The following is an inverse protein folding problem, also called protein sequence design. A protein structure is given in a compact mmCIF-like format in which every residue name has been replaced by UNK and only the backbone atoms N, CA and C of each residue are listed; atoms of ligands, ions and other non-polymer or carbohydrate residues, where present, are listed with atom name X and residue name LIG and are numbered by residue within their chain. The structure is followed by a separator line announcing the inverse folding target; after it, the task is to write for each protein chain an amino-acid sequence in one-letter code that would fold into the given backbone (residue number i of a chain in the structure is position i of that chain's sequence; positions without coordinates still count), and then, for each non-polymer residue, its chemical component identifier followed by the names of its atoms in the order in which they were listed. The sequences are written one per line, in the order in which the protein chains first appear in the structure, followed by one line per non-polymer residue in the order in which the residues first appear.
data_IF_907845389880
#
_entry.id   IF_907845389880
#
_cell.length_a   1.000
_cell.length_b   1.000
_cell.length_c   1.000
_cell.angle_alpha   90.00
_cell.angle_beta   90.00
_cell.angle_gamma   90.00
#
_symmetry.space_group_name_H-M   'P 1'
#
loop_
_entity.id
_entity.type
_entity.pdbx_description
1 polymer ?
#
# COMPACT_ATOMS: atom_id res chain seq x y z
N UNK A 1 9.29 9.36 13.21
CA UNK A 1 8.47 9.31 14.17
C UNK A 1 8.10 9.66 15.69
N UNK A 2 7.26 10.47 16.18
CA UNK A 2 7.27 10.92 16.99
C UNK A 2 7.28 9.84 18.55
N UNK A 3 6.72 8.62 18.50
CA UNK A 3 7.19 6.96 19.06
C UNK A 3 8.32 6.34 18.68
N UNK A 4 8.94 5.38 19.48
CA UNK A 4 9.56 4.45 19.20
C UNK A 4 9.04 3.60 18.71
N UNK A 5 9.63 3.38 17.11
CA UNK A 5 8.69 1.82 16.60
C UNK A 5 9.66 0.79 16.86
N UNK A 6 8.40 -0.45 17.33
CA UNK A 6 8.87 -1.26 18.19
C UNK A 6 8.67 -2.75 17.09
N UNK A 7 9.41 -3.58 17.07
CA UNK A 7 9.42 -4.77 15.92
C UNK A 7 10.05 -5.84 16.80
N UNK A 8 8.98 -6.63 16.51
CA UNK A 8 9.72 -8.01 16.84
C UNK A 8 11.17 -8.88 16.38
N UNK A 9 11.93 -9.14 17.38
CA UNK A 9 13.07 -9.85 16.95
C UNK A 9 13.51 -10.67 15.23
N UNK A 10 12.20 -11.28 15.47
CA UNK A 10 12.06 -12.17 14.46
C UNK A 10 11.85 -11.60 13.20
N UNK A 11 10.66 -10.64 13.32
CA UNK A 11 10.94 -9.39 11.75
C UNK A 11 11.48 -8.63 11.49
N UNK A 12 12.90 -8.30 12.05
CA UNK A 12 13.62 -7.45 12.05
C UNK A 12 14.93 -8.39 11.53
N UNK A 13 15.04 -9.17 11.80
CA UNK A 13 15.84 -10.33 10.84
C UNK A 13 15.72 -11.02 9.64
N UNK A 14 14.85 -10.61 9.34
CA UNK A 14 14.65 -10.15 7.70
C UNK A 14 14.29 -8.73 7.12
N UNK A 15 15.45 -9.03 5.63
CA UNK A 15 15.78 -7.49 5.17
C UNK A 15 14.43 -7.35 4.34
N UNK A 16 13.83 -6.20 4.57
CA UNK A 16 12.58 -5.97 3.51
C UNK A 16 12.44 -6.23 2.01
N UNK A 17 12.12 -6.50 1.10
CA UNK A 17 11.98 -6.64 0.25
C UNK A 17 12.33 -5.15 -0.70
N UNK A 18 13.51 -5.38 -1.72
CA UNK A 18 13.82 -4.22 -2.23
C UNK A 18 12.59 -4.03 -3.40
N UNK A 19 11.74 -2.67 -3.57
CA UNK A 19 11.22 -2.24 -4.24
C UNK A 19 11.81 -2.77 -5.77
N UNK A 20 10.78 -2.85 -6.72
CA UNK A 20 11.56 -3.02 -8.11
C UNK A 20 11.26 -2.18 -8.53
N UNK A 21 10.16 -1.06 -8.80
CA UNK A 21 10.13 -0.04 -9.28
C UNK A 21 10.22 1.40 -8.57
N UNK A 22 11.76 1.38 -8.19
CA UNK A 22 12.42 2.49 -8.00
C UNK A 22 12.83 3.83 -9.24
N UNK A 23 12.04 3.73 -10.25
CA UNK A 23 12.51 4.65 -10.86
C UNK A 23 11.86 6.21 -10.50
N UNK A 24 12.11 7.14 -10.41
CA UNK A 24 12.28 8.48 -9.95
C UNK A 24 10.86 8.96 -10.70
N UNK A 25 10.56 8.73 -11.75
CA UNK A 25 9.21 8.93 -12.52
C UNK A 25 8.28 8.22 -11.81
N UNK A 26 8.28 7.52 -10.93
CA UNK A 26 6.21 6.65 -10.37
C UNK A 26 5.94 7.40 -9.34
N UNK A 27 7.10 7.53 -8.53
CA UNK A 27 6.27 7.74 -6.78
C UNK A 27 7.27 9.60 -6.89
N UNK A 28 6.80 9.85 -6.73
CA UNK A 28 6.57 11.37 -6.39
C UNK A 28 5.84 11.76 -5.29
N UNK A 29 6.46 12.69 -4.45
CA UNK A 29 5.57 13.38 -3.00
C UNK A 29 6.12 14.69 -2.88
N UNK A 30 5.52 15.97 -2.46
CA UNK A 30 6.14 17.08 -2.11
C UNK A 30 7.43 17.05 -1.00
N UNK A 31 8.18 17.85 -1.37
CA UNK A 31 9.41 17.46 -0.54
C UNK A 31 9.20 18.12 0.65
N UNK A 32 8.12 19.34 0.95
CA UNK A 32 8.01 19.50 2.47
C UNK A 32 7.21 18.15 3.46
N UNK A 33 6.93 17.20 2.87
CA UNK A 33 5.73 16.37 3.66
C UNK A 33 6.82 15.17 4.52
N UNK A 34 8.31 15.32 3.55
CA UNK A 34 9.25 15.38 4.09
C UNK A 34 9.89 15.87 5.20
N UNK A 35 10.74 16.80 4.87
CA UNK A 35 11.44 17.88 5.09
C UNK A 35 10.48 18.66 6.70
N UNK A 36 9.33 18.89 6.25
CA UNK A 36 8.25 19.00 7.84
C UNK A 36 8.32 18.13 8.59
N UNK A 37 8.50 16.86 8.24
CA UNK A 37 8.57 15.49 9.14
C UNK A 37 6.00 15.40 9.04
N UNK A 38 5.98 15.99 8.21
CA UNK A 38 4.56 15.36 7.78
C UNK A 38 3.93 13.77 7.46
N UNK A 39 4.99 13.17 7.40
CA UNK A 39 5.31 11.53 6.86
C UNK A 39 6.50 11.20 7.32
N UNK A 40 6.50 10.32 8.82
CA UNK A 40 7.70 9.92 9.45
C UNK A 40 8.39 8.80 8.25
N UNK A 41 9.51 8.34 8.49
CA UNK A 41 10.88 7.19 7.61
C UNK A 41 9.66 6.28 7.40
N UNK A 42 8.60 5.42 8.21
CA UNK A 42 8.57 4.17 8.22
C UNK A 42 6.56 4.31 7.64
N UNK A 43 6.13 5.47 7.39
CA UNK A 43 5.15 5.48 6.81
C UNK A 43 5.55 6.08 5.37
N UNK A 44 6.51 6.58 5.27
CA UNK A 44 7.30 6.90 3.82
C UNK A 44 7.61 5.18 3.51
N UNK A 45 7.93 4.14 4.14
CA UNK A 45 8.39 3.04 3.60
C UNK A 45 6.84 2.57 2.83
N UNK A 46 6.19 2.66 3.54
CA UNK A 46 4.74 1.73 3.95
C UNK A 46 4.34 2.40 2.35
N UNK A 47 4.68 3.50 1.92
CA UNK A 47 4.24 4.26 0.91
C UNK A 47 4.66 4.00 -0.34
N UNK A 48 6.07 3.62 -0.31
CA UNK A 48 6.71 3.24 -0.99
C UNK A 48 6.77 1.87 -1.60
N UNK A 49 6.60 1.20 -0.55
CA UNK A 49 6.48 -0.44 -0.77
C UNK A 49 5.45 -0.53 -1.13
N UNK A 50 4.35 -0.19 -0.89
CA UNK A 50 2.33 -0.68 -1.49
C UNK A 50 2.37 0.22 -2.81
N UNK A 51 2.60 1.28 -3.44
CA UNK A 51 2.99 2.11 -4.43
C UNK A 51 3.79 1.03 -5.34
N UNK A 52 4.83 0.36 -5.14
CA UNK A 52 5.64 -0.82 -6.03
C UNK A 52 4.86 -2.33 -6.03
N UNK A 53 3.82 -2.43 -4.55
CA UNK A 53 3.31 -3.41 -4.90
C UNK A 53 1.78 -3.49 -5.95
N UNK A 54 1.34 -2.32 -5.86
CA UNK A 54 0.80 -1.38 -6.81
C UNK A 54 0.67 -1.02 -8.12
N UNK A 55 2.22 -1.48 -8.32
CA UNK A 55 2.57 -1.43 -9.87
C UNK A 55 2.91 -2.77 -10.70
N UNK A 56 1.95 -3.48 -10.11
CA UNK A 56 2.29 -5.36 -10.24
C UNK A 56 1.36 -6.26 -9.89
N UNK A 57 1.28 -7.07 -10.81
CA UNK A 57 0.08 -8.00 -10.99
C UNK A 57 0.95 -9.37 -9.62
N UNK A 58 -0.25 -10.08 -9.19
CA UNK A 58 -0.25 -11.33 -8.83
C UNK A 58 0.72 -12.38 -9.55
N UNK A 59 1.49 -13.07 -9.18
CA UNK A 59 1.75 -14.34 -10.01
C UNK A 59 0.79 -15.00 -10.09
N UNK A 60 0.57 -15.19 -11.96
CA UNK A 60 -0.33 -16.21 -12.50
C UNK A 60 -1.65 -15.55 -13.05
N UNK A 61 -2.51 -16.38 -13.16
CA UNK A 61 -3.85 -15.75 -13.28
C UNK A 61 -5.19 -16.74 -12.83
N UNK A 62 -5.93 -15.95 -12.60
CA UNK A 62 -6.59 -16.59 -10.97
C UNK A 62 -8.82 -16.00 -11.87
N UNK A 63 -9.28 -16.81 -11.03
CA UNK A 63 -10.82 -17.03 -11.39
C UNK A 63 -11.15 -16.36 -10.24
N UNK A 64 -12.55 -16.10 -10.57
CA UNK A 64 -13.52 -16.03 -9.05
C UNK A 64 -14.43 -15.73 -8.99
N UNK A 65 -14.54 -16.51 -8.14
CA UNK A 65 -15.96 -17.37 -7.52
C UNK A 65 -17.04 -16.45 -7.77
N UNK A 66 -18.72 -17.29 -7.92
CA UNK A 66 -20.11 -16.11 -8.51
C UNK A 66 -20.47 -15.15 -7.30
N UNK A 67 -19.72 -15.47 -6.14
CA UNK A 67 -20.25 -14.43 -5.08
C UNK A 67 -19.14 -13.08 -4.92
N UNK A 68 -17.61 -13.55 -5.53
CA UNK A 68 -17.00 -12.82 -5.67
C UNK A 68 -16.31 -12.43 -4.79
N UNK A 69 -16.25 -13.54 -3.84
CA UNK A 69 -15.41 -13.85 -2.48
C UNK A 69 -14.36 -14.73 -2.18
N UNK A 70 -13.56 -15.25 -3.47
CA UNK A 70 -13.19 -15.95 -3.25
C UNK A 70 -11.84 -16.08 -4.76
N UNK A 71 -10.77 -15.45 -5.09
CA UNK A 71 -9.97 -15.42 -5.80
C UNK A 71 -8.82 -17.04 -5.78
N UNK A 72 -9.24 -17.95 -7.22
CA UNK A 72 -8.66 -19.01 -6.89
C UNK A 72 -7.70 -19.37 -7.96
N UNK A 73 -6.24 -19.50 -8.17
CA UNK A 73 -5.26 -19.72 -9.21
C UNK A 73 -5.55 -20.53 -10.28
N UNK A 74 -5.62 -20.17 -11.50
CA UNK A 74 -6.22 -20.97 -12.36
C UNK A 74 -5.72 -20.92 -13.75
N UNK A 75 -4.46 -21.01 -14.27
CA UNK A 75 -3.07 -20.72 -15.19
C UNK A 75 -3.22 -21.01 -16.33
N UNK A 76 -4.21 -22.43 -16.39
CA UNK A 76 -4.36 -23.18 -17.81
C UNK A 76 -6.14 -22.76 -18.22
N UNK A 77 -6.42 -22.04 -17.03
CA UNK A 77 -7.96 -21.58 -17.81
C UNK A 77 -7.99 -20.73 -18.67
N UNK A 78 -8.91 -20.51 -19.51
CA UNK A 78 -8.53 -19.37 -20.67
C UNK A 78 -9.70 -18.21 -20.22
N UNK A 79 -10.67 -18.49 -19.11
CA UNK A 79 -11.19 -17.41 -18.73
C UNK A 79 -10.19 -16.62 -17.35
N UNK A 80 -9.31 -16.90 -16.72
CA UNK A 80 -8.06 -16.69 -15.93
C UNK A 80 -7.74 -15.44 -16.54
N UNK A 81 -7.44 -14.89 -14.89
CA UNK A 81 -6.87 -12.89 -15.52
C UNK A 81 -5.89 -12.89 -14.78
N UNK A 82 -4.77 -12.08 -14.95
CA UNK A 82 -4.14 -11.40 -13.99
C UNK A 82 -4.90 -10.46 -12.61
N UNK A 83 -5.02 -10.16 -12.09
CA UNK A 83 -5.21 -9.58 -11.01
C UNK A 83 -3.94 -8.76 -10.13
N UNK A 84 -3.64 -7.35 -10.23
CA UNK A 84 -3.17 -6.53 -9.91
C UNK A 84 -3.45 -6.76 -7.72
N UNK A 85 -1.84 -6.72 -7.31
CA UNK A 85 -0.96 -6.74 -6.51
C UNK A 85 -1.52 -6.17 -5.24
N UNK A 86 -2.46 -6.36 -4.37
CA UNK A 86 -2.59 -5.40 -3.00
C UNK A 86 -1.39 -5.38 -1.94
N UNK A 87 -1.75 -4.48 -1.00
CA UNK A 87 -0.99 -3.87 -0.12
C UNK A 87 -1.38 -4.30 1.03
N UNK A 88 -1.14 -5.08 1.99
CA UNK A 88 -1.70 -4.96 3.72
C UNK A 88 -0.63 -4.71 4.46
N UNK A 89 -1.38 -3.81 5.46
CA UNK A 89 -0.38 -3.19 6.32
C UNK A 89 -1.50 -3.95 7.86
N UNK A 90 -0.20 -4.33 8.76
CA UNK A 90 -1.09 -4.73 9.91
C UNK A 90 -0.37 -4.32 11.11
N UNK A 91 0.08 -2.86 11.16
CA UNK A 91 0.27 -1.54 11.92
C UNK A 91 -0.72 -1.39 13.13
N UNK A 92 -0.12 -1.07 14.67
CA UNK A 92 -0.82 -1.14 15.64
C UNK A 92 -1.75 -0.04 15.44
N UNK A 93 -2.50 1.01 16.33
CA UNK A 93 -3.06 1.85 16.53
C UNK A 93 -2.25 2.80 17.08
N UNK A 94 -2.49 3.72 16.40
CA UNK A 94 -1.17 5.18 16.49
C UNK A 94 0.10 5.17 15.75
N UNK A 95 -0.02 4.13 14.57
CA UNK A 95 1.49 4.43 14.08
C UNK A 95 0.97 5.36 12.68
N UNK A 96 -0.32 6.03 12.42
CA UNK A 96 -0.23 6.92 11.27
C UNK A 96 -1.15 6.51 10.41
N UNK A 97 -1.72 5.44 10.47
CA UNK A 97 -2.48 4.61 9.45
C UNK A 97 -3.46 5.61 8.00
N UNK A 98 -3.81 6.58 8.61
CA UNK A 98 -4.55 7.44 8.07
C UNK A 98 -3.54 8.35 6.90
N UNK A 99 -2.71 8.52 7.66
CA UNK A 99 -1.77 9.11 6.64
C UNK A 99 -0.70 8.79 5.51
N UNK A 100 -0.72 7.57 6.04
CA UNK A 100 -0.06 6.37 4.64
C UNK A 100 -1.30 5.77 3.52
N UNK A 101 -2.33 5.45 4.21
CA UNK A 101 -3.22 6.03 2.80
C UNK A 101 -3.67 6.90 2.41
N UNK A 102 -3.79 8.17 2.85
CA UNK A 102 -3.79 9.19 1.95
C UNK A 102 -2.43 10.09 1.32
N UNK A 103 -1.30 9.64 2.10
CA UNK A 103 0.06 9.66 1.03
C UNK A 103 0.03 8.76 -0.02
N UNK A 104 -0.66 8.20 0.17
CA UNK A 104 -0.67 6.78 -1.00
C UNK A 104 -1.48 7.17 -2.20
N UNK A 105 -2.52 7.70 -1.79
CA UNK A 105 -3.81 8.30 -2.93
C UNK A 105 -2.85 9.41 -3.23
N UNK A 106 -2.24 10.32 -2.44
CA UNK A 106 -1.59 11.42 -3.20
C UNK A 106 -0.68 10.73 -4.68
N UNK A 107 0.43 10.00 -4.25
CA UNK A 107 0.86 9.48 -5.00
C UNK A 107 0.43 8.84 -6.27
N UNK A 108 -0.60 8.21 -5.94
CA UNK A 108 -1.80 8.09 -7.58
C UNK A 108 -1.98 9.32 -8.28
N UNK A 109 -2.52 10.10 -7.25
CA UNK A 109 -3.30 11.79 -7.89
C UNK A 109 -2.00 12.23 -8.65
N UNK A 110 -0.96 11.66 -8.52
CA UNK A 110 0.07 12.85 -8.99
C UNK A 110 0.97 12.11 -10.05
N UNK A 111 0.44 10.76 -9.83
CA UNK A 111 0.65 9.76 -11.53
C UNK A 111 -0.43 9.52 -12.14
N UNK A 112 -1.34 10.80 -12.24
CA UNK A 112 -2.51 10.70 -12.95
C UNK A 112 -3.92 9.75 -12.65
N UNK A 113 -3.91 9.16 -11.67
CA UNK A 113 -4.47 7.88 -10.89
C UNK A 113 -5.68 8.89 -10.31
N UNK A 114 -6.36 9.22 -10.45
CA UNK A 114 -7.45 10.06 -9.94
C UNK A 114 -8.86 9.88 -9.43
N UNK A 115 -8.98 8.49 -9.16
CA UNK A 115 -10.01 7.63 -9.12
C UNK A 115 -9.36 6.92 -7.43
N UNK A 116 -9.79 6.67 -5.76
CA UNK A 116 -9.99 6.35 -4.97
C UNK A 116 -11.32 6.26 -4.58
N UNK A 117 -11.00 5.17 -3.07
CA UNK A 117 -12.31 5.40 -2.45
C UNK A 117 -11.57 4.49 -1.30
N UNK A 118 -12.14 5.64 -0.10
CA UNK A 118 -11.72 5.26 0.77
C UNK A 118 -13.08 4.39 2.06
N UNK A 119 -13.12 3.62 2.37
CA UNK A 119 -14.08 2.86 3.04
C UNK A 119 -13.50 2.28 4.62
N UNK A 120 -14.25 3.20 5.25
CA UNK A 120 -13.83 3.07 7.18
C UNK A 120 -15.23 2.33 7.47
N UNK A 121 -15.11 1.88 8.70
CA UNK A 121 -16.41 1.48 9.19
C UNK A 121 -16.34 2.28 10.84
N UNK A 122 -16.14 2.87 11.08
CA UNK A 122 -16.39 4.21 12.61
C UNK A 122 -16.30 5.48 11.97
N UNK A 123 -17.28 6.35 12.31
CA UNK A 123 -17.46 7.72 12.24
C UNK A 123 -16.09 8.56 12.66
N UNK A 124 -15.16 8.07 13.82
CA UNK A 124 -14.16 8.27 14.31
C UNK A 124 -13.13 8.00 13.40
N UNK A 125 -13.15 7.64 12.22
CA UNK A 125 -11.98 7.89 11.30
C UNK A 125 -12.74 8.08 9.96
N UNK A 126 -13.61 8.77 9.86
CA UNK A 126 -14.07 9.98 8.97
C UNK A 126 -13.15 10.80 8.64
N UNK A 127 -13.08 11.22 9.96
CA UNK A 127 -11.90 12.90 9.68
C UNK A 127 -10.69 12.63 8.98
N UNK A 128 -10.32 11.24 8.79
CA UNK A 128 -8.69 10.57 7.99
C UNK A 128 -9.47 10.44 6.70
N UNK A 129 -10.39 10.19 6.54
CA UNK A 129 -10.84 9.70 5.12
C UNK A 129 -11.10 10.53 4.36
#
# INVERSE_FOLDING_TARGET
HPTPLVESIAMASVAPPMPLNTGSDDLRLPARLIEEGHLSEAQLETIIMANDAHGRDLPGRFTIDDDQAKLTRADDDPDARAYRLGYFLGDGTGCGKGRECAGLILVNWLAARRKAIWVSKSATLIEDA
#
